data_IF_025189795848
#
_entry.id   IF_025189795848
#
_cell.length_a   1.000
_cell.length_b   1.000
_cell.length_c   1.000
_cell.angle_alpha   90.00
_cell.angle_beta   90.00
_cell.angle_gamma   90.00
#
_symmetry.space_group_name_H-M   'P 1'
#
loop_
_entity.id
_entity.type
_entity.pdbx_description
1 polymer ?
#
# COMPACT_ATOMS: atom_id res chain seq x y z
N UNK A 1 -0.54 -3.03 -10.22
CA UNK A 1 -0.25 -1.62 -9.05
C UNK A 1 -1.83 -1.14 -9.12
N UNK A 2 -2.32 -0.19 -8.20
CA UNK A 2 -3.87 0.79 -7.94
C UNK A 2 -2.86 1.82 -7.79
N UNK A 3 -3.07 2.78 -8.64
CA UNK A 3 -2.67 4.48 -8.97
C UNK A 3 -4.05 5.25 -8.75
N UNK A 4 -3.53 6.09 -8.56
CA UNK A 4 -4.84 7.59 -8.73
C UNK A 4 -5.12 8.07 -9.94
N UNK A 5 -6.12 8.55 -10.46
CA UNK A 5 -6.42 9.25 -11.18
C UNK A 5 -5.33 10.49 -11.06
N UNK A 6 -5.33 11.34 -10.41
CA UNK A 6 -4.88 12.35 -10.22
C UNK A 6 -3.09 12.46 -11.00
N UNK A 7 -2.49 13.79 -11.59
CA UNK A 7 -1.51 13.75 -12.22
C UNK A 7 -0.24 13.51 -11.42
N UNK A 8 -0.09 13.31 -10.15
CA UNK A 8 0.75 12.63 -9.49
C UNK A 8 1.20 11.38 -9.71
N UNK A 9 -0.12 10.61 -9.67
CA UNK A 9 -0.73 9.14 -10.41
C UNK A 9 -0.06 9.09 -11.36
N UNK A 10 -0.21 9.65 -12.50
CA UNK A 10 -0.26 9.52 -14.01
C UNK A 10 1.87 9.41 -14.08
N UNK A 11 2.25 10.36 -13.64
CA UNK A 11 3.91 10.04 -13.56
C UNK A 11 4.30 8.79 -13.25
N UNK A 12 3.85 8.38 -11.85
CA UNK A 12 4.21 7.33 -11.15
C UNK A 12 3.83 6.36 -12.24
N UNK A 13 2.39 5.98 -12.38
CA UNK A 13 1.96 4.87 -13.28
C UNK A 13 2.95 4.67 -14.67
N UNK A 14 3.28 5.59 -15.56
CA UNK A 14 3.79 5.66 -16.59
C UNK A 14 5.67 4.88 -16.13
N UNK A 15 6.07 5.72 -14.71
CA UNK A 15 7.26 4.74 -14.22
C UNK A 15 7.24 3.25 -14.19
N UNK A 16 6.05 3.13 -13.44
CA UNK A 16 5.51 1.50 -12.88
C UNK A 16 5.85 0.93 -14.42
N UNK A 17 5.08 1.49 -15.27
CA UNK A 17 4.86 0.41 -16.51
C UNK A 17 6.20 0.57 -17.01
N UNK A 18 7.08 1.00 -17.12
CA UNK A 18 8.52 0.65 -17.82
C UNK A 18 9.52 0.17 -16.99
N UNK A 19 8.71 -0.58 -15.82
CA UNK A 19 9.23 -1.78 -14.89
C UNK A 19 8.37 -2.57 -15.29
N UNK A 20 7.41 -2.62 -15.83
CA UNK A 20 6.17 -3.74 -16.28
C UNK A 20 5.66 -4.33 -15.73
N UNK A 21 5.04 -2.99 -14.80
CA UNK A 21 3.69 -3.17 -13.97
C UNK A 21 2.54 -2.57 -14.36
N UNK A 22 1.27 -3.32 -14.62
CA UNK A 22 0.03 -3.06 -15.27
C UNK A 22 -0.63 -2.37 -13.82
N UNK A 23 -1.30 -1.08 -14.50
CA UNK A 23 -1.84 -0.10 -13.49
C UNK A 23 -3.07 -0.09 -14.01
N UNK A 24 -4.16 -0.59 -12.35
CA UNK A 24 -5.23 -0.49 -12.28
C UNK A 24 -5.65 1.14 -11.75
N UNK A 25 -6.52 1.82 -12.92
CA UNK A 25 -6.63 2.85 -12.39
C UNK A 25 -7.82 3.19 -11.86
N UNK A 26 -8.63 3.83 -10.83
CA UNK A 26 -9.42 4.25 -10.42
C UNK A 26 -9.91 5.31 -8.96
N UNK A 27 -11.07 6.07 -9.10
CA UNK A 27 -11.17 6.67 -7.83
C UNK A 27 -12.22 6.23 -6.59
N UNK A 28 -11.74 6.53 -5.36
CA UNK A 28 -12.62 6.01 -4.45
C UNK A 28 -13.74 6.06 -4.39
N UNK A 29 -14.13 7.22 -5.25
CA UNK A 29 -15.85 7.65 -4.76
C UNK A 29 -16.87 7.46 -6.22
N UNK A 30 -16.33 6.86 -7.64
CA UNK A 30 -17.09 5.98 -8.49
C UNK A 30 -16.26 4.92 -8.74
N UNK A 31 -14.94 4.82 -8.81
CA UNK A 31 -14.01 3.61 -9.64
C UNK A 31 -13.82 2.40 -8.59
N UNK A 32 -14.09 2.76 -7.03
CA UNK A 32 -13.31 1.78 -6.24
C UNK A 32 -14.10 0.12 -6.46
N UNK A 33 -15.28 -0.34 -7.03
CA UNK A 33 -16.11 -1.31 -7.38
C UNK A 33 -15.36 -1.57 -8.45
N UNK A 34 -14.60 -1.13 -9.72
CA UNK A 34 -14.01 -1.36 -10.79
C UNK A 34 -12.80 -1.63 -10.12
N UNK A 35 -12.19 -0.93 -9.47
CA UNK A 35 -10.80 -0.95 -9.01
C UNK A 35 -10.66 -2.80 -8.50
N UNK A 36 -11.52 -2.90 -7.34
CA UNK A 36 -12.09 -3.82 -6.92
C UNK A 36 -12.24 -5.68 -7.48
N UNK A 37 -12.89 -5.11 -8.81
CA UNK A 37 -12.99 -6.19 -9.56
C UNK A 37 -11.85 -6.57 -10.58
N UNK A 38 -11.29 -5.83 -10.99
CA UNK A 38 -10.27 -5.86 -11.71
C UNK A 38 -9.08 -6.35 -11.12
N UNK A 39 -8.58 -6.02 -9.63
CA UNK A 39 -7.86 -6.78 -8.44
C UNK A 39 -8.45 -8.13 -8.54
N UNK A 40 -9.70 -8.48 -8.37
CA UNK A 40 -9.66 -10.03 -8.05
C UNK A 40 -9.66 -10.98 -9.21
N UNK A 41 -10.15 -10.13 -10.54
CA UNK A 41 -9.13 -10.79 -11.96
C UNK A 41 -8.24 -10.70 -12.31
N UNK A 42 -7.29 -9.74 -11.61
CA UNK A 42 -5.64 -10.17 -11.62
C UNK A 42 -5.01 -11.19 -11.21
N UNK A 43 -5.67 -11.19 -9.81
CA UNK A 43 -5.26 -11.87 -8.75
C UNK A 43 -5.83 -13.66 -9.22
N UNK A 44 -7.10 -13.63 -9.74
CA UNK A 44 -7.26 -15.25 -10.32
C UNK A 44 -6.33 -15.45 -11.77
N UNK A 45 -5.80 -14.45 -12.70
CA UNK A 45 -5.15 -14.76 -13.99
C UNK A 45 -3.57 -15.23 -13.27
N UNK A 46 -2.88 -15.66 -11.71
CA UNK A 46 -1.97 -15.32 -11.06
C UNK A 46 -0.98 -14.25 -10.98
N UNK A 47 -1.84 -12.88 -11.01
CA UNK A 47 -0.96 -11.45 -11.11
C UNK A 47 -0.88 -11.50 -9.41
N UNK A 48 0.15 -10.98 -9.06
CA UNK A 48 0.11 -9.67 -7.42
C UNK A 48 -0.82 -8.64 -7.81
N UNK A 49 -0.83 -8.20 -6.72
CA UNK A 49 -1.52 -7.06 -6.75
C UNK A 49 -0.78 -6.28 -5.92
N UNK A 50 -0.07 -5.01 -6.32
CA UNK A 50 0.28 -3.97 -5.09
C UNK A 50 -0.79 -2.56 -4.60
N UNK A 51 -0.65 -2.68 -3.44
CA UNK A 51 -1.58 -1.32 -3.12
C UNK A 51 -1.30 -0.72 -2.12
N UNK A 52 -1.58 0.57 -1.97
CA UNK A 52 -1.06 1.65 -0.59
C UNK A 52 -1.81 1.69 -0.27
N UNK A 53 -2.02 0.92 1.38
CA UNK A 53 -3.22 0.65 2.12
C UNK A 53 -4.12 1.83 2.80
N UNK A 54 -3.67 2.98 2.69
CA UNK A 54 -4.12 4.41 2.88
C UNK A 54 -4.81 4.80 2.07
N UNK A 55 -4.72 4.03 0.76
CA UNK A 55 -5.60 4.72 -0.63
C UNK A 55 -4.79 6.27 -0.84
N UNK A 56 -5.66 7.21 -1.43
CA UNK A 56 -5.36 8.21 -2.08
C UNK A 56 -5.88 9.44 -0.88
N UNK A 57 -6.69 9.96 -0.37
CA UNK A 57 -7.21 10.04 1.42
C UNK A 57 -6.69 10.24 2.30
N UNK A 58 -5.89 9.19 2.92
CA UNK A 58 -5.67 8.76 4.08
C UNK A 58 -7.25 8.44 5.02
N UNK A 59 -7.00 8.87 6.31
CA UNK A 59 -5.64 9.53 7.00
C UNK A 59 -3.91 8.31 6.54
N UNK A 60 -3.19 9.28 6.86
CA UNK A 60 -1.80 8.68 6.92
C UNK A 60 -1.97 7.02 7.87
N UNK A 61 -1.62 6.01 7.29
CA UNK A 61 -1.19 4.96 7.67
C UNK A 61 -2.61 4.15 8.37
N UNK A 62 -3.46 4.53 7.73
CA UNK A 62 -4.65 3.57 7.45
C UNK A 62 -5.16 2.56 6.70
N UNK A 63 -5.78 1.74 7.02
CA UNK A 63 -6.49 0.70 5.79
C UNK A 63 -7.46 0.71 5.37
N UNK A 64 -7.61 0.76 3.69
CA UNK A 64 -8.53 1.20 3.33
C UNK A 64 -9.48 -0.43 3.14
N UNK A 65 -11.28 0.27 3.21
CA UNK A 65 -11.82 -1.32 3.24
C UNK A 65 -11.53 -2.22 1.96
N UNK A 66 -11.01 -1.20 0.74
CA UNK A 66 -10.88 -2.10 -0.26
C UNK A 66 -9.58 -2.99 -0.26
N UNK A 67 -8.49 -2.57 0.36
CA UNK A 67 -7.49 -3.77 0.75
C UNK A 67 -8.17 -5.17 1.37
N UNK A 68 -9.11 -5.25 2.35
CA UNK A 68 -9.85 -6.08 3.38
C UNK A 68 -10.65 -6.94 2.24
N UNK A 69 -11.24 -6.12 1.86
CA UNK A 69 -12.15 -6.49 0.82
C UNK A 69 -11.51 -7.48 -0.22
N UNK A 70 -10.62 -7.38 -1.03
CA UNK A 70 -9.92 -7.89 -1.96
C UNK A 70 -9.05 -8.96 -1.72
N UNK A 71 -9.00 -9.35 -0.68
CA UNK A 71 -8.31 -10.28 0.37
C UNK A 71 -8.99 -11.38 0.66
N UNK A 72 -10.35 -10.66 1.35
CA UNK A 72 -11.17 -11.33 2.19
C UNK A 72 -11.96 -12.66 0.77
N UNK A 73 -12.42 -11.30 -0.39
CA UNK A 73 -12.70 -12.11 -1.76
C UNK A 73 -12.10 -13.11 -2.58
N UNK A 74 -10.65 -12.66 -3.02
CA UNK A 74 -9.97 -13.65 -3.25
C UNK A 74 -9.88 -14.59 -2.78
N UNK A 75 -9.11 -14.60 -1.58
CA UNK A 75 -8.61 -15.71 -0.21
C UNK A 75 -7.17 -15.84 -0.62
N UNK A 76 -6.45 -14.96 -1.14
CA UNK A 76 -5.55 -14.70 -1.35
C UNK A 76 -4.23 -13.87 -0.12
N UNK A 77 -3.11 -14.34 0.09
CA UNK A 77 -3.22 -13.72 1.30
C UNK A 77 -2.00 -12.43 1.39
N UNK A 78 -2.06 -11.41 2.45
CA UNK A 78 -1.71 -9.79 2.03
C UNK A 78 -0.28 -10.18 2.46
N UNK A 79 1.13 -10.07 1.91
CA UNK A 79 2.64 -9.86 2.17
C UNK A 79 2.26 -8.01 2.32
N UNK A 80 2.58 -7.91 3.71
CA UNK A 80 2.47 -6.67 4.08
C UNK A 80 4.30 -6.03 3.62
N UNK A 81 4.63 -4.36 3.24
CA UNK A 81 5.55 -4.25 3.06
C UNK A 81 5.92 -2.83 3.95
N UNK A 82 6.60 -2.76 4.12
CA UNK A 82 7.28 -1.00 5.52
C UNK A 82 8.43 -0.78 4.95
N UNK A 83 8.43 0.55 4.27
CA UNK A 83 9.80 0.87 3.85
C UNK A 83 9.77 2.22 4.56
N UNK A 84 11.77 2.41 5.03
CA UNK A 84 12.01 2.96 5.91
C UNK A 84 13.57 3.64 5.19
N UNK A 85 13.51 4.84 5.35
CA UNK A 85 14.40 5.94 4.78
C UNK A 85 15.53 6.65 5.62
N UNK A 86 16.43 6.25 5.66
CA UNK A 86 17.52 6.86 6.76
C UNK A 86 17.63 8.03 6.86
N UNK A 87 17.42 8.91 5.38
CA UNK A 87 17.44 10.19 5.00
C UNK A 87 16.95 10.90 3.51
N UNK A 88 15.57 11.62 4.03
CA UNK A 88 14.60 11.47 2.80
C UNK A 88 14.44 13.10 2.81
N UNK A 89 13.97 14.07 1.87
CA UNK A 89 12.99 14.99 1.59
C UNK A 89 11.69 14.29 1.97
N UNK A 90 11.15 14.84 3.11
CA UNK A 90 9.75 15.28 3.73
C UNK A 90 9.05 16.44 2.75
N UNK A 91 7.76 15.78 2.16
CA UNK A 91 6.94 17.30 1.48
C UNK A 91 6.07 16.79 2.50
N UNK A 92 5.43 18.64 1.96
CA UNK A 92 4.18 19.15 2.92
C UNK A 92 2.93 18.29 2.52
N UNK A 93 2.56 17.11 2.64
CA UNK A 93 1.01 16.42 1.66
C UNK A 93 1.01 15.96 3.02
N UNK A 94 -0.03 15.40 2.55
CA UNK A 94 -1.12 14.33 4.07
C UNK A 94 -0.75 13.13 4.24
N UNK A 95 0.02 12.71 3.30
CA UNK A 95 0.76 11.73 3.74
C UNK A 95 2.14 11.63 3.92
N UNK A 96 2.85 12.64 4.38
CA UNK A 96 4.24 13.22 3.97
C UNK A 96 5.22 12.89 3.61
N UNK A 97 4.74 12.68 1.77
CA UNK A 97 5.76 11.37 1.48
C UNK A 97 7.39 11.69 1.36
N UNK A 98 7.90 10.53 1.11
CA UNK A 98 8.87 11.28 1.52
C UNK A 98 9.94 10.85 0.19
N UNK A 99 10.59 11.10 -0.27
CA UNK A 99 11.89 11.16 -1.52
C UNK A 99 13.22 10.85 -1.02
N UNK A 100 13.70 9.56 -1.09
CA UNK A 100 15.30 9.28 -0.70
C UNK A 100 16.28 10.26 -0.78
N UNK A 101 16.69 10.63 -0.05
CA UNK A 101 17.97 11.97 -0.48
C UNK A 101 19.25 10.97 -1.08
N UNK A 102 20.39 11.01 -2.13
CA UNK A 102 21.14 10.71 -3.07
C UNK A 102 21.66 9.78 -1.73
N UNK A 103 22.28 8.82 -2.21
CA UNK A 103 22.96 7.74 -1.06
C UNK A 103 22.46 7.48 0.31
N UNK A 104 21.47 7.51 0.54
CA UNK A 104 20.73 7.36 1.50
C UNK A 104 20.07 5.91 1.71
N UNK A 105 20.30 4.98 2.90
CA UNK A 105 20.01 3.83 3.11
C UNK A 105 18.41 3.56 3.20
N UNK A 106 18.11 2.83 2.21
CA UNK A 106 16.29 2.32 2.15
C UNK A 106 16.48 1.09 2.47
N UNK A 107 15.17 0.59 3.92
CA UNK A 107 15.09 -0.72 4.37
C UNK A 107 13.90 -0.62 4.10
N UNK A 108 13.93 -2.08 3.41
CA UNK A 108 12.55 -3.06 3.20
C UNK A 108 12.38 -3.68 4.13
N UNK A 109 11.05 -3.79 4.62
CA UNK A 109 10.66 -5.11 5.82
C UNK A 109 9.67 -5.67 4.89
N UNK A 110 9.63 -6.54 4.70
CA UNK A 110 8.51 -7.44 4.01
C UNK A 110 7.65 -8.83 5.34
N UNK A 111 6.74 -8.34 5.35
CA UNK A 111 6.12 -9.46 6.26
C UNK A 111 6.08 -11.34 6.13
N UNK A 112 5.61 -11.45 6.58
CA UNK A 112 5.03 -12.70 6.06
C UNK A 112 3.41 -12.94 5.63
N UNK A 113 3.26 -13.65 4.56
CA UNK A 113 1.79 -13.43 4.03
C UNK A 113 0.76 -13.64 5.06
N UNK A 114 -0.54 -13.31 5.33
CA UNK A 114 -1.08 -13.63 6.21
C UNK A 114 -2.75 -14.01 5.36
N UNK A 115 -3.46 -14.81 5.36
CA UNK A 115 -4.93 -15.06 4.83
C UNK A 115 -5.71 -14.42 5.95
N UNK A 116 -6.73 -13.41 5.26
CA UNK A 116 -7.34 -12.52 6.05
C UNK A 116 -8.74 -13.70 5.97
N UNK A 117 -9.38 -13.95 7.13
CA UNK A 117 -10.48 -15.19 7.29
C UNK A 117 -11.78 -13.86 6.69
N UNK A 118 -12.69 -15.31 6.13
CA UNK A 118 -13.91 -14.25 5.57
C UNK A 118 -14.84 -14.05 6.83
N UNK A 119 -14.75 -14.79 7.76
CA UNK A 119 -15.76 -14.38 8.68
C UNK A 119 -15.32 -12.89 9.53
N UNK A 120 -14.26 -12.29 9.36
CA UNK A 120 -13.08 -11.22 10.59
C UNK A 120 -14.40 -10.35 9.84
N UNK A 121 -14.87 -9.74 10.52
CA UNK A 121 -15.57 -8.33 10.71
C UNK A 121 -14.56 -7.03 10.14
N UNK A 122 -14.62 -6.37 9.32
CA UNK A 122 -13.93 -5.09 7.76
C UNK A 122 -12.76 -4.17 9.76
N UNK A 123 -13.12 -4.09 10.30
CA UNK A 123 -12.86 -3.64 11.45
C UNK A 123 -11.82 -4.07 12.42
N UNK A 124 -11.89 -5.33 12.83
CA UNK A 124 -10.86 -6.29 13.18
C UNK A 124 -9.68 -6.56 12.20
N UNK A 125 -9.92 -6.85 10.85
CA UNK A 125 -8.72 -7.52 9.91
C UNK A 125 -8.40 -5.91 9.62
N UNK A 126 -8.66 -4.56 9.73
CA UNK A 126 -8.13 -3.65 9.70
C UNK A 126 -7.37 -3.47 10.37
N UNK A 127 -7.51 -3.27 12.10
CA UNK A 127 -6.76 -3.54 13.01
C UNK A 127 -5.64 -4.35 13.32
N UNK A 128 -5.46 -5.70 12.89
CA UNK A 128 -4.87 -7.05 12.78
C UNK A 128 -3.76 -6.91 11.88
N UNK A 129 -3.99 -6.49 10.53
CA UNK A 129 -3.45 -5.67 9.51
C UNK A 129 -2.46 -4.50 9.84
N UNK A 130 -2.88 -3.49 10.42
CA UNK A 130 -2.48 -2.33 10.62
C UNK A 130 -1.35 -2.76 12.30
N UNK A 131 -1.38 -3.57 13.05
CA UNK A 131 -0.67 -3.85 13.95
C UNK A 131 0.34 -4.41 13.38
N UNK A 132 0.19 -5.47 12.58
CA UNK A 132 1.32 -5.99 11.83
C UNK A 132 2.43 -4.78 11.17
N UNK A 133 1.76 -4.31 10.42
CA UNK A 133 2.52 -3.53 10.03
C UNK A 133 2.75 -2.22 10.77
N UNK A 134 2.46 -2.02 11.93
CA UNK A 134 3.43 -0.89 12.84
C UNK A 134 4.22 -1.84 13.47
N UNK A 135 4.63 -3.19 14.23
CA UNK A 135 4.99 -3.70 14.73
C UNK A 135 6.97 -4.09 13.80
N UNK A 136 6.98 -3.53 12.92
CA UNK A 136 8.05 -3.79 11.65
C UNK A 136 8.75 -2.49 11.57
N UNK A 137 10.42 -2.31 11.58
CA UNK A 137 10.60 -0.62 11.58
C UNK A 137 10.70 0.47 12.44
N UNK A 138 10.07 -0.19 13.67
CA UNK A 138 9.57 1.01 14.46
C UNK A 138 11.08 1.82 15.37
N UNK A 139 11.99 1.09 15.72
CA UNK A 139 13.06 1.44 16.39
C UNK A 139 13.87 2.23 15.03
N UNK A 140 13.69 1.79 13.84
CA UNK A 140 14.66 2.37 12.91
C UNK A 140 14.28 3.56 12.51
N UNK A 141 12.77 4.10 12.39
CA UNK A 141 11.85 5.33 11.91
C UNK A 141 12.23 6.11 13.46
N UNK A 142 12.50 5.24 14.19
CA UNK A 142 12.99 6.69 15.59
C UNK A 142 14.31 7.05 15.72
N UNK A 143 14.97 6.47 14.89
CA UNK A 143 16.03 6.78 14.74
C UNK A 143 16.64 7.63 14.08
N UNK A 144 15.95 7.85 12.95
CA UNK A 144 16.00 8.75 12.20
C UNK A 144 15.17 10.53 11.92
N UNK A 145 14.48 10.48 13.34
CA UNK A 145 14.06 11.36 14.07
C UNK A 145 14.86 12.65 14.45
N UNK A 146 16.21 11.89 15.14
CA UNK A 146 17.51 12.71 16.07
C UNK A 146 18.47 13.34 15.50
N UNK A 147 18.45 13.14 13.90
CA UNK A 147 19.83 13.69 13.68
C UNK A 147 19.31 15.11 12.77
#
# INVERSE_FOLDING_TARGET
MIASQHFDGSIAAGLFESFGFKNIRGSSKKGGVKVLIEGLKRLKEGCDVAITPDGPKGPRHSIADGVIALAQKSGVGISACRVVCKNAWRLNTWDQFEIPKPFSEVHYYMLESVIIPKEWELSKAKEYLKTRMDSVGFEESQRGLGA
#
